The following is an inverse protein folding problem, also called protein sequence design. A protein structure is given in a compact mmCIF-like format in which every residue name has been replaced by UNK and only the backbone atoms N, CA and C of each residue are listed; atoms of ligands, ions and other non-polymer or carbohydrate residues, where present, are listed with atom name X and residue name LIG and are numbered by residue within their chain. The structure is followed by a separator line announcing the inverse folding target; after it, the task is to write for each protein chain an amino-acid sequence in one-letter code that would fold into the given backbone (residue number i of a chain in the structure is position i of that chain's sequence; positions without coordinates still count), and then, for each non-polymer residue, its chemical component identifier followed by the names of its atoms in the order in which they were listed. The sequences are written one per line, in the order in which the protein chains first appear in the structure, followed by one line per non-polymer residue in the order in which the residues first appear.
data_IF_124576298118
#
_entry.id   IF_124576298118
#
_cell.length_a   1.000
_cell.length_b   1.000
_cell.length_c   1.000
_cell.angle_alpha   90.00
_cell.angle_beta   90.00
_cell.angle_gamma   90.00
#
_symmetry.space_group_name_H-M   'P 1'
#
loop_
_entity.id
_entity.type
_entity.pdbx_description
1 polymer ?
#
# COMPACT_ATOMS: atom_id res chain seq x y z
N UNK A 1 -5.42 -35.06 -9.05
CA UNK A 1 -5.10 -34.17 -8.16
C UNK A 1 -4.11 -33.14 -8.86
N UNK A 2 -4.16 -32.33 -9.44
CA UNK A 2 -3.27 -31.56 -10.19
C UNK A 2 -3.01 -30.60 -9.15
N UNK A 3 -1.75 -30.66 -8.21
CA UNK A 3 -0.78 -29.52 -7.98
C UNK A 3 -1.22 -28.32 -8.95
N UNK A 4 -1.65 -27.06 -8.84
CA UNK A 4 -1.41 -26.05 -9.59
C UNK A 4 -0.15 -26.04 -10.00
N UNK A 5 0.38 -25.05 -11.36
CA UNK A 5 1.71 -24.73 -11.01
C UNK A 5 2.03 -23.84 -10.17
N UNK A 6 2.66 -24.06 -9.01
CA UNK A 6 3.68 -23.22 -8.21
C UNK A 6 4.56 -22.06 -8.90
N UNK A 7 4.33 -20.89 -8.73
CA UNK A 7 4.92 -20.02 -9.66
C UNK A 7 5.42 -19.25 -8.19
N UNK A 8 6.88 -19.41 -8.28
CA UNK A 8 7.99 -18.55 -7.38
C UNK A 8 8.63 -17.44 -8.04
N UNK A 9 9.29 -16.58 -7.53
CA UNK A 9 10.28 -15.33 -7.76
C UNK A 9 10.73 -15.01 -6.72
N UNK A 10 12.25 -15.42 -6.43
CA UNK A 10 13.12 -14.39 -5.68
C UNK A 10 13.32 -13.02 -6.14
N UNK A 11 13.49 -11.97 -5.41
CA UNK A 11 14.05 -10.91 -6.43
C UNK A 11 15.20 -10.38 -5.05
N UNK A 12 16.56 -10.41 -5.31
CA UNK A 12 17.52 -10.08 -4.55
C UNK A 12 17.41 -8.49 -5.06
N UNK A 13 17.92 -7.50 -4.12
CA UNK A 13 18.16 -6.34 -4.15
C UNK A 13 19.21 -5.75 -3.85
N UNK A 14 19.60 -4.29 -3.77
CA UNK A 14 19.98 -3.01 -2.87
C UNK A 14 19.14 -2.10 -2.97
N UNK A 15 19.02 -1.54 -1.50
CA UNK A 15 18.61 -0.13 -1.64
C UNK A 15 19.61 0.53 -1.44
N UNK A 16 19.42 1.92 -1.92
CA UNK A 16 20.11 3.04 -1.87
C UNK A 16 19.51 4.12 -1.82
N UNK A 17 19.31 5.24 -1.10
CA UNK A 17 18.50 6.24 -0.91
C UNK A 17 18.98 7.58 -0.54
N UNK A 18 19.28 8.24 -0.94
CA UNK A 18 20.36 10.13 -0.43
C UNK A 18 18.81 10.92 0.06
N UNK A 19 19.11 11.59 0.85
CA UNK A 19 17.95 12.63 1.07
C UNK A 19 18.27 13.89 1.94
N UNK A 20 17.92 14.62 1.62
CA UNK A 20 18.81 16.27 1.62
C UNK A 20 17.28 17.06 2.56
N UNK A 21 17.35 17.46 3.08
CA UNK A 21 16.39 18.64 4.33
C UNK A 21 16.40 18.96 5.32
N UNK A 22 15.99 18.75 6.68
CA UNK A 22 15.88 19.04 7.56
C UNK A 22 17.18 18.09 8.34
N UNK A 23 17.32 17.00 7.70
CA UNK A 23 18.41 16.15 8.18
C UNK A 23 18.77 14.94 7.24
N UNK A 24 20.24 15.37 6.72
CA UNK A 24 20.76 14.73 5.45
C UNK A 24 21.10 13.36 6.21
N UNK A 25 20.69 12.42 5.54
CA UNK A 25 21.24 10.56 5.42
C UNK A 25 21.13 10.28 4.23
N UNK A 26 21.84 9.58 4.24
CA UNK A 26 22.30 8.50 3.06
C UNK A 26 21.88 6.61 3.72
N UNK A 27 21.06 6.34 3.06
CA UNK A 27 20.29 5.04 3.74
C UNK A 27 21.09 3.94 2.81
N UNK A 28 21.94 2.56 3.37
CA UNK A 28 21.78 1.79 2.17
C UNK A 28 21.95 0.11 2.97
N UNK A 29 21.41 -0.63 2.05
CA UNK A 29 21.65 -1.96 1.97
C UNK A 29 21.01 -2.87 1.48
N UNK A 30 21.08 -4.38 1.79
CA UNK A 30 20.24 -5.55 1.14
C UNK A 30 18.79 -5.46 1.04
N UNK A 31 18.28 -5.79 -0.15
CA UNK A 31 16.88 -6.09 0.11
C UNK A 31 16.57 -7.44 -0.45
N UNK A 32 15.34 -8.12 -0.14
CA UNK A 32 15.25 -9.52 -0.86
C UNK A 32 13.44 -9.55 -0.73
N UNK A 33 13.45 -9.76 -1.78
CA UNK A 33 11.10 -10.02 -2.13
C UNK A 33 11.17 -11.46 -2.66
N UNK A 34 11.16 -12.31 -1.64
CA UNK A 34 10.18 -13.42 -2.26
C UNK A 34 8.59 -13.07 -2.63
N UNK A 35 8.24 -14.37 -3.79
CA UNK A 35 7.01 -14.07 -4.07
C UNK A 35 6.57 -15.62 -4.73
N UNK A 36 5.93 -15.78 -3.68
CA UNK A 36 4.95 -17.28 -4.65
C UNK A 36 3.11 -17.33 -4.82
N UNK A 37 2.93 -17.51 -5.57
CA UNK A 37 1.55 -17.65 -6.67
C UNK A 37 0.99 -19.26 -6.60
N UNK A 38 -0.05 -19.78 -6.25
CA UNK A 38 -0.47 -20.74 -6.96
C UNK A 38 -1.96 -20.64 -6.94
N UNK A 39 -2.64 -20.49 -7.97
CA UNK A 39 -4.42 -19.78 -8.47
C UNK A 39 -4.57 -18.57 -8.21
N UNK A 40 -5.20 -18.64 -7.28
CA UNK A 40 -5.56 -17.48 -6.31
C UNK A 40 -5.39 -17.07 -5.08
N UNK A 41 -4.48 -18.15 -4.39
CA UNK A 41 -3.42 -17.68 -3.60
C UNK A 41 -2.10 -16.84 -3.81
N UNK A 42 -1.49 -16.18 -3.31
CA UNK A 42 -0.52 -15.59 -3.46
C UNK A 42 0.28 -14.88 -1.62
N UNK A 43 1.70 -15.24 -1.72
CA UNK A 43 2.26 -15.11 -0.68
C UNK A 43 3.34 -14.04 -0.85
N UNK A 44 3.81 -13.05 -0.27
CA UNK A 44 4.73 -12.11 -0.78
C UNK A 44 5.64 -11.60 0.57
N UNK A 45 7.08 -11.74 0.50
CA UNK A 45 7.81 -11.61 1.80
C UNK A 45 8.62 -10.18 1.44
N UNK A 46 9.19 -10.01 2.37
CA UNK A 46 10.23 -8.41 2.51
C UNK A 46 11.34 -8.84 3.44
N UNK A 47 12.71 -8.65 2.83
CA UNK A 47 13.52 -8.86 4.19
C UNK A 47 14.34 -7.99 3.59
N UNK A 48 14.61 -6.70 4.01
CA UNK A 48 15.65 -6.05 4.39
C UNK A 48 16.59 -5.17 5.77
N UNK A 49 18.04 -4.79 5.02
CA UNK A 49 18.82 -4.32 6.11
C UNK A 49 19.38 -3.31 5.81
N UNK A 50 18.85 -2.55 6.40
CA UNK A 50 19.50 -0.49 5.65
C UNK A 50 20.09 0.11 7.33
N UNK A 51 21.41 0.62 6.19
CA UNK A 51 22.33 0.91 7.01
C UNK A 51 22.06 2.75 6.68
N UNK A 52 21.94 3.30 7.88
CA UNK A 52 20.88 5.10 7.67
C UNK A 52 22.59 5.98 8.25
N UNK A 53 23.23 6.85 7.89
CA UNK A 53 24.11 7.27 8.05
C UNK A 53 23.66 8.83 8.30
N UNK A 54 23.91 9.85 9.45
CA UNK A 54 23.19 11.05 9.23
C UNK A 54 24.39 11.95 9.94
N UNK A 55 24.42 13.14 8.92
CA UNK A 55 25.83 14.10 9.21
C UNK A 55 26.05 14.10 11.04
N UNK A 56 25.24 14.36 11.66
CA UNK A 56 25.55 14.09 13.08
C UNK A 56 26.40 12.92 13.72
N UNK A 57 27.03 11.76 13.17
CA UNK A 57 27.57 10.96 13.48
C UNK A 57 27.00 9.48 14.14
N UNK A 58 25.59 8.87 13.97
CA UNK A 58 25.07 8.38 14.57
C UNK A 58 24.64 7.56 13.19
N UNK A 59 25.00 6.09 13.10
CA UNK A 59 25.00 4.96 12.46
C UNK A 59 24.15 4.19 12.88
N UNK A 60 22.17 4.71 12.11
CA UNK A 60 21.20 3.71 12.48
C UNK A 60 20.94 2.38 11.71
N UNK A 61 21.40 1.67 12.27
CA UNK A 61 21.22 0.32 11.77
C UNK A 61 18.95 -0.02 11.78
N UNK A 62 19.48 -0.27 10.96
CA UNK A 62 17.28 -1.24 10.81
C UNK A 62 17.00 -2.59 9.87
N UNK A 63 16.38 -3.51 11.13
CA UNK A 63 16.09 -4.81 9.77
C UNK A 63 14.36 -4.25 9.97
N UNK A 64 14.33 -5.24 8.88
CA UNK A 64 12.78 -5.25 8.22
C UNK A 64 12.11 -6.29 8.18
N UNK A 65 11.23 -7.49 8.22
CA UNK A 65 10.84 -8.34 7.96
C UNK A 65 9.67 -7.77 7.74
N UNK A 66 8.81 -8.69 6.19
CA UNK A 66 7.38 -8.12 6.19
C UNK A 66 6.86 -10.22 5.68
N UNK A 67 5.80 -9.94 5.52
CA UNK A 67 5.29 -10.85 4.98
C UNK A 67 3.36 -10.60 4.71
N UNK A 68 2.75 -11.14 3.26
CA UNK A 68 1.92 -10.83 3.20
C UNK A 68 0.86 -11.76 2.04
N UNK A 69 0.15 -12.34 2.39
CA UNK A 69 -0.51 -13.07 2.16
C UNK A 69 -2.22 -13.02 1.29
N UNK A 70 -2.51 -13.06 0.34
CA UNK A 70 -3.85 -12.81 -0.74
C UNK A 70 -4.06 -13.79 -0.78
N UNK A 71 -5.41 -14.11 -0.86
CA UNK A 71 -6.41 -14.71 -1.84
C UNK A 71 -7.51 -13.92 -2.29
N UNK A 72 -7.53 -14.20 -3.59
CA UNK A 72 -8.31 -13.44 -4.54
C UNK A 72 -9.96 -14.37 -5.15
N UNK A 73 -10.70 -13.96 -4.97
CA UNK A 73 -12.29 -14.42 -5.51
C UNK A 73 -12.94 -13.48 -6.48
N UNK A 74 -13.11 -13.80 -7.46
CA UNK A 74 -13.65 -12.88 -8.77
C UNK A 74 -13.85 -11.53 -8.12
N UNK A 75 -14.38 -10.60 -7.87
CA UNK A 75 -14.43 -9.69 -7.65
C UNK A 75 -13.29 -8.93 -6.42
N UNK A 76 -13.52 -10.01 -5.11
CA UNK A 76 -12.96 -9.85 -4.44
C UNK A 76 -11.53 -10.12 -3.66
N UNK A 77 -10.59 -9.80 -2.69
CA UNK A 77 -9.35 -10.48 -2.35
C UNK A 77 -9.50 -10.09 -0.75
N UNK A 78 -9.02 -11.08 -0.32
CA UNK A 78 -9.24 -11.20 1.54
C UNK A 78 -7.09 -11.33 2.12
N UNK A 79 -6.75 -10.65 2.31
CA UNK A 79 -5.61 -10.67 2.52
C UNK A 79 -4.82 -10.34 4.24
N UNK A 80 -3.60 -11.07 4.82
CA UNK A 80 -2.76 -10.81 5.92
C UNK A 80 -1.98 -10.43 5.97
N UNK A 81 -1.36 -9.06 6.43
CA UNK A 81 -0.10 -8.86 6.80
C UNK A 81 0.34 -8.86 8.22
N UNK A 82 1.65 -8.92 7.98
CA UNK A 82 2.82 -9.18 9.28
C UNK A 82 4.03 -8.28 9.12
N UNK A 83 4.32 -7.59 9.89
CA UNK A 83 5.75 -7.04 9.86
C UNK A 83 6.24 -6.75 11.02
N UNK A 84 7.50 -7.07 10.59
CA UNK A 84 8.08 -6.67 12.15
C UNK A 84 9.99 -5.76 11.56
N UNK A 85 10.05 -4.82 12.69
CA UNK A 85 10.95 -3.90 12.67
C UNK A 85 12.03 -3.58 13.56
N UNK A 86 13.12 -3.67 13.44
CA UNK A 86 14.44 -3.31 14.36
C UNK A 86 14.89 -2.44 14.32
N UNK A 87 14.98 -1.14 14.87
CA UNK A 87 15.85 0.55 14.89
C UNK A 87 16.99 -0.08 15.84
N UNK A 88 17.91 0.30 15.11
CA UNK A 88 19.38 0.05 16.69
C UNK A 88 19.45 1.59 16.19
N UNK A 89 19.50 2.86 16.96
CA UNK A 89 20.45 4.43 16.77
C UNK A 89 21.96 4.24 17.74
N UNK A 90 22.33 2.69 18.02
CA UNK A 90 23.66 2.46 18.58
C UNK A 90 24.17 3.02 19.96
N UNK A 91 23.51 4.39 20.13
CA UNK A 91 23.78 5.48 21.35
C UNK A 91 22.73 5.48 22.11
N UNK A 92 21.14 5.62 21.61
CA UNK A 92 19.96 5.48 22.34
C UNK A 92 19.17 4.34 21.93
N UNK A 93 18.41 4.06 22.85
CA UNK A 93 17.55 2.45 23.01
C UNK A 93 17.15 2.58 21.68
N UNK A 94 17.04 1.31 21.46
CA UNK A 94 16.59 0.63 20.19
C UNK A 94 15.01 0.79 20.36
N UNK A 95 14.18 0.76 19.30
CA UNK A 95 12.98 0.36 19.08
C UNK A 95 12.47 -0.59 18.18
N UNK A 96 11.81 -1.30 18.62
CA UNK A 96 11.42 -2.71 18.03
C UNK A 96 9.88 -2.17 17.82
N UNK A 97 9.20 -2.77 16.48
CA UNK A 97 7.81 -2.50 16.18
C UNK A 97 7.07 -4.16 15.49
N UNK A 98 5.94 -4.17 16.17
CA UNK A 98 5.26 -4.98 14.77
C UNK A 98 3.78 -4.54 14.92
N UNK A 99 3.72 -5.06 13.62
CA UNK A 99 2.26 -4.93 12.51
C UNK A 99 1.28 -6.19 12.18
N UNK A 100 0.42 -6.22 12.53
CA UNK A 100 -0.58 -7.49 12.14
C UNK A 100 -1.56 -7.25 11.88
N UNK A 101 -2.10 -7.24 10.77
CA UNK A 101 -3.30 -6.95 10.46
C UNK A 101 -4.27 -7.66 9.09
N UNK A 102 -5.28 -7.53 8.92
CA UNK A 102 -6.56 -8.54 8.02
C UNK A 102 -7.12 -7.00 7.34
N UNK A 103 -7.18 -7.79 5.80
CA UNK A 103 -7.73 -6.42 5.18
C UNK A 103 -8.67 -7.37 3.93
N UNK A 104 -9.58 -7.03 2.98
CA UNK A 104 -10.62 -6.68 2.44
C UNK A 104 -10.61 -6.03 1.51
N UNK A 105 -9.93 -6.46 -0.05
CA UNK A 105 -10.74 -5.22 -1.05
C UNK A 105 -11.59 -6.19 -2.15
N UNK A 106 -12.19 -4.73 -2.40
CA UNK A 106 -13.56 -5.27 -3.48
C UNK A 106 -13.35 -4.25 -4.70
N UNK A 107 -13.11 -5.14 -5.51
CA UNK A 107 -13.24 -4.34 -7.24
C UNK A 107 -14.46 -4.37 -7.74
N UNK A 108 -14.66 -2.46 -8.20
CA UNK A 108 -15.88 -2.53 -8.71
C UNK A 108 -15.46 -2.15 -10.30
N UNK A 109 -16.01 -2.65 -11.49
CA UNK A 109 -15.84 -2.35 -12.80
C UNK A 109 -17.26 -1.07 -12.48
N UNK A 110 -16.34 0.01 -13.54
CA UNK A 110 -16.76 1.30 -14.00
C UNK A 110 -17.55 0.50 -15.39
N UNK A 111 -18.56 0.21 -15.37
CA UNK A 111 -18.80 -0.50 -16.49
C UNK A 111 -19.32 0.92 -18.02
N UNK A 112 -18.60 1.74 -18.44
CA UNK A 112 -18.60 2.93 -18.70
C UNK A 112 -20.07 3.11 -19.38
N UNK A 113 -21.45 2.88 -18.50
CA UNK A 113 -22.52 3.67 -18.76
C UNK A 113 -22.46 4.43 -17.66
N UNK A 114 -22.84 5.99 -18.69
CA UNK A 114 -23.32 7.17 -18.29
C UNK A 114 -23.97 7.48 -16.79
N UNK A 115 -23.54 8.26 -15.61
CA UNK A 115 -24.85 8.04 -15.10
C UNK A 115 -25.97 8.97 -16.07
N UNK A 116 -27.43 8.20 -15.16
CA UNK A 116 -28.58 8.43 -15.76
C UNK A 116 -28.17 10.16 -15.90
N UNK A 117 -28.57 10.79 -16.94
CA UNK A 117 -28.73 12.05 -17.42
C UNK A 117 -29.43 12.68 -15.96
N UNK A 118 -29.08 13.96 -15.40
CA UNK A 118 -30.34 14.61 -14.41
C UNK A 118 -31.47 14.65 -14.77
N UNK A 119 -32.32 14.17 -13.99
CA UNK A 119 -33.86 14.62 -14.92
C UNK A 119 -34.13 15.70 -14.43
N UNK A 120 -33.96 16.41 -15.59
CA UNK A 120 -34.37 18.32 -15.68
C UNK A 120 -35.80 18.07 -15.28
N UNK A 121 -35.85 18.29 -14.07
CA UNK A 121 -37.17 19.27 -13.20
C UNK A 121 -37.69 20.25 -14.22
N UNK A 122 -38.94 19.77 -14.77
CA UNK A 122 -39.38 21.24 -15.61
C UNK A 122 -39.36 22.94 -14.43
N UNK A 123 -38.49 23.74 -15.08
CA UNK A 123 -38.61 24.76 -15.01
C UNK A 123 -40.02 25.35 -14.01
N UNK A 124 -40.03 25.60 -12.45
CA UNK A 124 -41.16 25.86 -12.00
C UNK A 124 -41.65 27.21 -12.98
N UNK A 125 -43.34 27.15 -13.71
CA UNK A 125 -43.72 28.03 -14.93
C UNK A 125 -44.06 29.43 -13.90
N UNK A 126 -42.79 30.22 -13.77
CA UNK A 126 -43.06 31.62 -13.17
C UNK A 126 -44.19 32.62 -13.97
N UNK A 127 -45.33 32.06 -13.29
CA UNK A 127 -46.64 32.76 -13.18
C UNK A 127 -46.43 34.34 -12.91
N UNK A 128 -46.62 34.85 -14.21
CA UNK A 128 -46.80 36.68 -14.25
C UNK A 128 -48.34 36.63 -13.81
N UNK A 129 -48.00 37.52 -12.28
CA UNK A 129 -49.59 37.95 -12.04
C UNK A 129 -49.19 39.40 -12.46
N UNK A 130 -49.60 39.64 -13.82
CA UNK A 130 -49.81 41.02 -14.22
C UNK A 130 -51.57 41.13 -13.69
N UNK A 131 -51.88 42.06 -12.81
CA UNK A 131 -53.14 42.69 -12.21
C UNK A 131 -53.14 43.82 -12.73
N UNK A 132 -54.30 44.38 -13.11
CA UNK A 132 -54.67 46.19 -13.66
C UNK A 132 -54.30 47.16 -12.82
N UNK A 133 -54.48 48.62 -13.70
CA UNK A 133 -54.57 49.54 -12.86
C UNK A 133 -55.56 49.91 -12.22
N UNK A 134 -55.64 50.73 -10.80
CA UNK A 134 -56.83 51.84 -10.64
C UNK A 134 -55.53 53.46 -9.85
#
# INVERSE_FOLDING_TARGET
MSFGDLAGLVSPGFALRWASGTTDYVEAGPDLAPQLADGPHSLRGQASLLVQRVDEGNDLRMARLGASYEYAMAADTLGLEVAWSDRDPGTLGGTTAYKAGMFWRRAFGYDGRRPAEPVSLPAAETARAEGPPR
#
